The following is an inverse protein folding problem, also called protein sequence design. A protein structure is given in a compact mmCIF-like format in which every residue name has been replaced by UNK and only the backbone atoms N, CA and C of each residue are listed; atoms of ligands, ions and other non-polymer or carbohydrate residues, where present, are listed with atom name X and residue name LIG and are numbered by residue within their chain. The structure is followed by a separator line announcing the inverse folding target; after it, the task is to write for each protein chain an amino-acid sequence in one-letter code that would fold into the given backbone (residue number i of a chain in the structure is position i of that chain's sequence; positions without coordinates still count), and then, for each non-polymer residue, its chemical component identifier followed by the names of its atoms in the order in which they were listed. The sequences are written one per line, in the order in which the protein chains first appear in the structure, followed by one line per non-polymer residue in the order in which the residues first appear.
data_IF_952761865905
#
_entry.id   IF_952761865905
#
_cell.length_a   1.000
_cell.length_b   1.000
_cell.length_c   1.000
_cell.angle_alpha   90.00
_cell.angle_beta   90.00
_cell.angle_gamma   90.00
#
_symmetry.space_group_name_H-M   'P 1'
#
loop_
_entity.id
_entity.type
_entity.pdbx_description
1 polymer ?
#
# COMPACT_ATOMS: atom_id res chain seq x y z
N UNK A 1 -19.53 6.87 -15.13
CA UNK A 1 -20.52 6.73 -13.86
C UNK A 1 -19.94 8.11 -13.41
N UNK A 2 -20.97 8.85 -12.89
CA UNK A 2 -20.63 10.17 -12.04
C UNK A 2 -20.66 9.93 -10.62
N UNK A 3 -19.30 10.52 -10.45
CA UNK A 3 -18.89 10.23 -8.90
C UNK A 3 -19.03 11.33 -7.99
N UNK A 4 -20.21 10.58 -6.90
CA UNK A 4 -19.59 11.96 -5.69
C UNK A 4 -18.43 12.50 -5.27
N UNK A 5 -18.51 13.99 -4.77
CA UNK A 5 -17.58 14.87 -4.21
C UNK A 5 -16.59 13.73 -3.24
N UNK A 6 -16.81 13.04 -2.23
CA UNK A 6 -16.66 12.10 -1.76
C UNK A 6 -15.92 10.89 -1.95
N UNK A 7 -16.83 10.27 -3.17
CA UNK A 7 -15.96 8.95 -3.90
C UNK A 7 -14.93 9.66 -4.61
N UNK A 8 -15.46 10.90 -4.93
CA UNK A 8 -13.86 11.49 -5.61
C UNK A 8 -12.76 11.66 -4.91
N UNK A 9 -12.78 12.05 -3.64
CA UNK A 9 -12.03 12.37 -2.93
C UNK A 9 -11.09 11.44 -2.50
N UNK A 10 -12.03 10.08 -2.12
CA UNK A 10 -11.91 8.60 -2.00
C UNK A 10 -10.58 8.10 -3.08
N UNK A 11 -10.62 8.05 -4.01
CA UNK A 11 -10.33 7.56 -5.26
C UNK A 11 -8.79 8.56 -5.59
N UNK A 12 -9.31 9.52 -4.77
CA UNK A 12 -7.38 10.55 -4.72
C UNK A 12 -6.87 9.95 -3.82
N UNK A 13 -6.57 9.57 -2.97
CA UNK A 13 -5.68 8.90 -2.39
C UNK A 13 -5.08 7.73 -2.50
N UNK A 14 -5.94 6.94 -3.62
CA UNK A 14 -5.19 5.66 -4.25
C UNK A 14 -4.24 6.29 -4.85
N UNK A 15 -4.66 7.44 -5.99
CA UNK A 15 -3.12 8.26 -6.69
C UNK A 15 -2.51 8.39 -6.05
N UNK A 16 -1.93 9.03 -4.36
CA UNK A 16 -0.94 9.59 -4.02
C UNK A 16 -0.17 8.08 -3.23
N UNK A 17 -1.50 7.34 -2.73
CA UNK A 17 -0.47 6.01 -2.29
C UNK A 17 -0.05 5.42 -2.55
N UNK A 18 -0.35 4.75 -4.19
CA UNK A 18 0.06 4.35 -5.37
C UNK A 18 1.59 4.51 -6.15
N UNK A 19 1.71 6.32 -5.67
CA UNK A 19 2.95 6.58 -6.19
C UNK A 19 4.42 6.38 -5.09
N UNK A 20 4.09 6.08 -3.94
CA UNK A 20 5.06 5.64 -2.81
C UNK A 20 5.23 3.91 -3.16
N UNK A 21 3.96 3.23 -3.75
CA UNK A 21 4.33 1.88 -3.61
C UNK A 21 4.89 1.53 -4.19
N UNK A 22 4.72 2.10 -6.02
CA UNK A 22 5.61 1.83 -6.79
C UNK A 22 6.77 2.42 -6.53
N UNK A 23 7.30 3.90 -6.26
CA UNK A 23 8.87 3.80 -5.50
C UNK A 23 8.82 3.01 -4.76
N UNK A 24 8.67 2.44 -3.58
CA UNK A 24 9.29 1.10 -2.50
C UNK A 24 9.32 0.12 -3.37
N UNK A 25 8.67 -0.24 -4.71
CA UNK A 25 8.90 -1.43 -5.52
C UNK A 25 10.19 -1.70 -6.64
N UNK A 26 10.11 -0.37 -7.16
CA UNK A 26 11.29 0.16 -7.89
C UNK A 26 12.52 0.52 -7.56
N UNK A 27 12.51 1.65 -7.50
CA UNK A 27 13.78 2.80 -7.14
C UNK A 27 14.35 2.37 -5.95
N UNK A 28 13.71 2.46 -4.51
CA UNK A 28 14.29 1.86 -2.85
C UNK A 28 15.25 0.60 -3.25
N UNK A 29 14.69 -0.50 -3.92
CA UNK A 29 15.82 -1.70 -3.74
C UNK A 29 17.14 -1.49 -4.43
N UNK A 30 16.90 -0.92 -5.58
CA UNK A 30 18.01 -0.22 -6.28
C UNK A 30 18.94 0.69 -5.24
N UNK A 31 18.20 1.71 -5.08
CA UNK A 31 19.09 2.69 -3.65
C UNK A 31 19.83 1.86 -2.69
N UNK A 32 19.45 1.20 -1.64
CA UNK A 32 19.63 0.40 -0.74
C UNK A 32 20.51 -0.80 -1.17
N UNK A 33 20.77 -1.22 -2.48
CA UNK A 33 22.02 -1.64 -3.12
C UNK A 33 23.27 -0.96 -3.33
N UNK A 34 22.88 0.58 -3.93
CA UNK A 34 23.79 1.56 -4.08
C UNK A 34 24.54 1.95 -2.79
N UNK A 35 23.70 2.50 -1.88
CA UNK A 35 24.26 2.58 -0.29
C UNK A 35 24.93 1.36 0.52
N UNK A 36 24.91 0.66 0.13
CA UNK A 36 25.67 -1.19 0.81
C UNK A 36 27.01 -1.87 -0.19
N UNK A 37 27.90 -1.11 -0.45
CA UNK A 37 28.61 -1.63 -1.57
C UNK A 37 29.72 -2.59 -1.11
N UNK A 38 29.75 -3.06 0.40
CA UNK A 38 30.22 -4.08 0.76
C UNK A 38 29.59 -5.44 0.74
N UNK A 39 28.28 -5.44 1.18
CA UNK A 39 27.30 -6.94 0.41
C UNK A 39 27.94 -7.38 -0.81
N UNK A 40 27.32 -9.23 -1.03
CA UNK A 40 27.43 -9.54 -1.83
C UNK A 40 25.75 -9.66 -2.33
N UNK A 41 25.31 -9.77 -3.63
CA UNK A 41 24.19 -9.47 -4.40
C UNK A 41 22.84 -10.55 -3.28
N UNK A 42 23.55 -11.82 -2.55
CA UNK A 42 23.24 -12.70 -2.32
C UNK A 42 22.39 -12.37 -0.53
N UNK A 43 23.12 -11.62 -0.06
CA UNK A 43 23.12 -10.71 1.49
C UNK A 43 22.08 -9.71 0.88
N UNK A 44 22.24 -8.71 -0.04
CA UNK A 44 21.12 -7.70 -0.51
C UNK A 44 19.55 -8.63 -0.54
N UNK A 45 19.60 -9.41 -1.59
CA UNK A 45 18.25 -10.14 -1.51
C UNK A 45 17.53 -10.64 -0.10
N UNK A 46 18.54 -11.40 0.57
CA UNK A 46 17.95 -11.42 2.28
C UNK A 46 17.94 -10.70 2.78
N UNK A 47 18.56 -9.81 3.21
CA UNK A 47 18.16 -8.18 3.45
C UNK A 47 16.65 -7.54 3.37
N UNK A 48 16.91 -7.79 1.63
CA UNK A 48 15.46 -7.08 1.45
C UNK A 48 14.20 -8.22 1.87
N UNK A 49 14.24 -8.91 1.72
CA UNK A 49 13.41 -9.89 2.22
C UNK A 49 13.08 -10.09 3.50
N UNK A 50 14.43 -10.16 4.23
CA UNK A 50 13.73 -9.92 5.63
C UNK A 50 12.77 -8.75 6.30
N UNK A 51 13.66 -7.60 5.57
CA UNK A 51 12.72 -6.80 6.22
C UNK A 51 11.08 -6.66 5.32
N UNK A 52 10.89 -7.22 4.09
CA UNK A 52 9.75 -7.54 4.14
C UNK A 52 8.77 -8.31 5.15
N UNK A 53 9.67 -8.99 5.30
CA UNK A 53 8.57 -10.32 6.02
C UNK A 53 8.55 -10.04 7.32
N UNK A 54 9.55 -8.66 8.26
CA UNK A 54 9.02 -8.10 9.22
C UNK A 54 7.99 -6.70 9.38
N UNK A 55 8.17 -6.25 7.82
CA UNK A 55 7.03 -5.28 7.89
C UNK A 55 5.24 -6.28 7.99
N UNK A 56 5.65 -7.36 7.45
CA UNK A 56 4.45 -7.80 7.00
C UNK A 56 3.92 -8.22 8.45
N UNK A 57 4.85 -9.40 8.89
CA UNK A 57 4.11 -9.57 10.56
C UNK A 57 3.89 -8.53 11.05
N UNK A 58 4.66 -7.66 11.69
CA UNK A 58 3.96 -6.42 12.37
C UNK A 58 2.68 -6.08 12.18
N UNK A 59 2.77 -6.04 10.73
CA UNK A 59 1.12 -5.72 10.39
C UNK A 59 0.30 -6.37 10.30
N UNK A 60 0.51 -7.67 10.40
CA UNK A 60 -0.18 -9.12 10.81
C UNK A 60 -0.86 -9.02 11.92
N UNK A 61 -0.11 -8.55 12.71
CA UNK A 61 0.12 -8.86 14.30
C UNK A 61 -1.26 -7.35 14.97
N UNK A 62 -0.99 -6.00 14.52
CA UNK A 62 -1.26 -5.23 14.16
C UNK A 62 -2.75 -4.87 13.86
N UNK A 63 -2.92 -5.40 12.58
CA UNK A 63 -3.98 -4.86 12.17
C UNK A 63 -5.21 -5.09 13.04
N UNK A 64 -5.31 -6.84 13.76
CA UNK A 64 -6.75 -7.06 14.04
C UNK A 64 -7.15 -6.27 15.78
N UNK A 65 -6.32 -5.71 16.24
CA UNK A 65 -6.14 -5.09 17.27
C UNK A 65 -6.69 -3.63 16.94
N UNK A 66 -5.94 -3.05 15.64
CA UNK A 66 -6.50 -1.72 15.84
C UNK A 66 -7.61 -2.00 14.61
N UNK A 67 -7.57 -2.72 14.14
CA UNK A 67 -9.26 -2.76 13.62
C UNK A 67 -10.55 -2.78 14.55
N UNK A 68 -10.52 -3.45 15.45
CA UNK A 68 -11.59 -3.26 16.20
C UNK A 68 -11.46 -1.92 17.01
N UNK A 69 -10.23 -1.86 17.00
CA UNK A 69 -10.70 -0.32 18.02
C UNK A 69 -10.82 0.52 17.31
N UNK A 70 -10.65 0.80 15.47
CA UNK A 70 -10.83 1.58 14.48
C UNK A 70 -12.65 1.42 14.59
N UNK A 71 -13.68 0.43 14.44
CA UNK A 71 -14.83 0.62 14.73
C UNK A 71 -15.26 1.09 15.66
N UNK A 72 -15.16 1.45 16.77
CA UNK A 72 -15.83 2.75 17.31
C UNK A 72 -15.83 4.03 16.77
N UNK A 73 -16.90 4.61 16.69
CA UNK A 73 -17.33 5.87 16.50
C UNK A 73 -15.91 6.86 16.41
N UNK A 74 -15.50 7.74 15.22
CA UNK A 74 -14.41 8.74 15.04
C UNK A 74 -13.14 8.16 15.26
N UNK A 75 -12.72 6.99 15.46
CA UNK A 75 -11.45 6.70 15.72
C UNK A 75 -10.94 5.63 14.29
N UNK A 76 -11.64 5.64 13.31
CA UNK A 76 -10.92 5.20 12.14
C UNK A 76 -10.49 6.05 11.26
N UNK A 77 -10.60 7.31 10.93
CA UNK A 77 -9.64 8.44 10.88
C UNK A 77 -8.25 9.11 11.59
N UNK A 78 -9.05 8.67 13.16
CA UNK A 78 -7.22 8.95 13.15
C UNK A 78 -6.51 8.01 13.54
N UNK A 79 -7.01 6.33 13.74
CA UNK A 79 -5.51 5.39 13.04
C UNK A 79 -5.33 6.03 11.58
N UNK A 80 -5.72 5.98 10.65
CA UNK A 80 -5.55 6.54 9.13
C UNK A 80 -4.48 7.38 9.37
N UNK A 81 -5.55 8.63 10.09
CA UNK A 81 -4.15 9.75 9.86
C UNK A 81 -2.55 9.55 10.59
N UNK A 82 -2.72 8.71 12.09
CA UNK A 82 -1.59 8.45 12.80
C UNK A 82 -0.55 7.35 11.64
N UNK A 83 -1.17 6.75 10.96
CA UNK A 83 -0.14 5.89 10.33
C UNK A 83 0.06 6.68 8.77
N UNK A 84 -0.87 7.44 8.46
CA UNK A 84 -0.43 8.05 7.30
C UNK A 84 0.88 9.05 7.37
N UNK A 85 0.75 9.67 8.66
CA UNK A 85 1.42 10.64 9.13
C UNK A 85 3.07 10.24 9.48
N UNK A 86 3.32 8.84 9.94
CA UNK A 86 4.02 7.97 10.21
C UNK A 86 5.11 8.04 8.82
N UNK A 87 4.20 7.01 8.22
CA UNK A 87 5.01 6.54 6.62
C UNK A 87 5.42 8.09 5.94
N UNK A 88 4.49 9.09 5.96
CA UNK A 88 4.80 10.04 5.47
C UNK A 88 6.41 10.92 5.86
N UNK A 89 6.37 11.10 7.44
CA UNK A 89 7.63 11.32 7.70
C UNK A 89 8.37 9.99 7.91
N UNK A 90 8.20 9.18 7.60
CA UNK A 90 9.58 8.10 7.05
C UNK A 90 10.16 8.05 5.87
N UNK A 91 8.69 8.26 4.80
CA UNK A 91 9.21 8.73 3.56
C UNK A 91 9.71 9.55 3.26
N UNK A 92 9.65 11.29 3.86
CA UNK A 92 10.78 11.85 3.49
C UNK A 92 12.13 11.84 4.63
N UNK A 93 12.34 11.10 5.33
CA UNK A 93 13.31 10.78 6.03
C UNK A 93 14.42 9.69 5.51
N UNK A 94 13.75 9.21 4.27
CA UNK A 94 14.71 8.17 3.16
C UNK A 94 15.77 9.22 2.06
N UNK A 95 15.25 10.14 2.40
CA UNK A 95 16.10 11.35 1.87
C UNK A 95 17.42 11.78 2.38
N UNK A 96 17.22 11.90 3.54
CA UNK A 96 18.43 11.77 4.20
C UNK A 96 19.55 10.90 4.29
N UNK A 97 20.61 11.30 4.02
CA UNK A 97 21.99 10.17 3.87
C UNK A 97 22.18 9.28 5.60
N UNK A 98 21.96 8.30 5.14
CA UNK A 98 22.34 7.44 6.53
C UNK A 98 22.96 5.93 6.11
N UNK A 99 23.29 5.06 7.20
CA UNK A 99 24.15 3.81 6.77
C UNK A 99 22.81 3.00 6.03
N UNK A 100 23.11 1.81 5.51
CA UNK A 100 21.92 1.31 5.07
C UNK A 100 21.09 0.65 6.17
N UNK A 101 22.13 -0.34 6.80
CA UNK A 101 20.61 -0.61 8.21
C UNK A 101 19.56 0.68 8.74
N UNK A 102 20.34 1.77 9.30
CA UNK A 102 19.59 2.57 9.39
C UNK A 102 18.04 3.35 8.24
N UNK A 103 18.79 2.75 7.05
CA UNK A 103 17.77 3.44 5.71
C UNK A 103 17.18 2.22 5.63
N UNK A 104 17.07 1.05 5.62
CA UNK A 104 16.54 -0.43 6.24
C UNK A 104 15.47 -0.46 7.31
N UNK A 105 15.63 0.02 8.55
CA UNK A 105 14.95 -0.01 9.51
C UNK A 105 14.05 1.20 9.04
N UNK A 106 14.24 2.38 9.06
CA UNK A 106 13.40 3.38 8.10
C UNK A 106 12.04 2.85 7.11
N UNK A 107 12.80 2.22 5.79
CA UNK A 107 11.74 1.77 5.32
C UNK A 107 11.02 0.93 5.56
N UNK A 108 11.50 -0.32 6.38
CA UNK A 108 10.68 -1.17 6.82
C UNK A 108 9.50 -0.26 8.30
N UNK A 109 9.86 1.00 8.56
CA UNK A 109 8.81 1.56 9.28
C UNK A 109 7.90 2.67 8.34
N UNK A 110 8.44 2.82 7.59
CA UNK A 110 7.62 3.41 6.36
C UNK A 110 6.68 2.54 5.90
N UNK A 111 6.86 1.45 5.51
CA UNK A 111 6.09 0.47 5.13
C UNK A 111 4.62 0.24 5.90
N UNK A 112 5.02 -0.20 7.35
CA UNK A 112 4.42 -0.58 8.51
C UNK A 112 3.35 0.67 8.16
N UNK A 113 3.79 1.72 8.04
CA UNK A 113 3.13 3.36 8.26
C UNK A 113 2.55 3.30 7.01
N UNK A 114 2.70 3.02 5.69
CA UNK A 114 1.84 2.71 4.28
C UNK A 114 0.72 1.74 4.38
N UNK A 115 1.31 0.46 4.29
CA UNK A 115 0.04 -0.60 4.62
C UNK A 115 -0.85 -0.74 5.72
N UNK A 116 -0.43 -0.37 6.88
CA UNK A 116 -1.76 0.74 7.89
C UNK A 116 -2.47 1.37 7.42
N UNK A 117 -2.23 2.64 6.69
CA UNK A 117 -3.00 3.69 6.45
C UNK A 117 -3.86 2.75 5.39
N UNK A 118 -3.25 2.24 4.46
CA UNK A 118 -3.78 1.47 3.64
C UNK A 118 -5.14 1.14 3.81
N UNK A 119 -5.34 0.05 5.01
CA UNK A 119 -6.11 -0.81 5.60
C UNK A 119 -7.27 -0.17 5.98
N UNK A 120 -6.75 1.01 6.73
CA UNK A 120 -8.29 1.97 6.99
C UNK A 120 -8.26 2.78 5.80
N UNK A 121 -7.62 2.64 5.33
CA UNK A 121 -8.72 3.52 3.98
C UNK A 121 -9.76 2.79 3.02
N UNK A 122 -9.39 1.32 3.04
CA UNK A 122 -9.47 0.20 2.86
C UNK A 122 -11.18 -0.02 3.54
N UNK A 123 -11.32 0.21 4.66
CA UNK A 123 -12.35 0.01 6.16
C UNK A 123 -13.40 1.11 5.49
N UNK A 124 -12.77 2.40 5.16
CA UNK A 124 -13.22 3.85 4.93
C UNK A 124 -14.75 3.39 3.71
N UNK A 125 -14.25 2.63 2.79
CA UNK A 125 -15.08 2.30 1.80
C UNK A 125 -16.56 2.48 2.10
N UNK A 126 -17.16 1.65 3.16
CA UNK A 126 -18.60 1.34 3.41
C UNK A 126 -19.11 2.82 3.78
N UNK A 127 -18.16 3.81 4.48
CA UNK A 127 -18.95 4.87 4.92
C UNK A 127 -18.96 5.85 3.50
N UNK A 128 -18.18 6.23 2.35
CA UNK A 128 -17.69 6.83 1.54
C UNK A 128 -18.87 6.66 0.02
N UNK A 129 -19.70 5.06 0.33
CA UNK A 129 -20.55 5.35 -0.81
C UNK A 129 -21.32 4.02 -0.74
N UNK A 130 -22.26 3.49 -1.77
CA UNK A 130 -23.15 2.60 -0.88
C UNK A 130 -22.76 1.42 -1.89
N UNK A 131 -23.90 0.09 -1.20
CA UNK A 131 -23.06 -0.90 -1.41
C UNK A 131 -23.38 -1.55 -3.01
N UNK A 132 -24.10 -1.08 -3.92
CA UNK A 132 -24.22 -0.80 -5.17
C UNK A 132 -23.64 -0.38 -6.04
N UNK A 133 -22.55 0.51 -5.59
CA UNK A 133 -21.68 1.54 -6.09
C UNK A 133 -20.08 0.71 -5.68
N UNK A 134 -20.18 0.30 -4.79
CA UNK A 134 -18.71 0.18 -3.80
C UNK A 134 -17.56 -0.88 -4.93
N UNK A 135 -18.21 -1.66 -5.39
CA UNK A 135 -16.90 -2.51 -6.64
C UNK A 135 -16.72 -1.72 -8.01
N UNK A 136 -17.98 -0.42 -8.12
CA UNK A 136 -17.46 0.77 -9.40
C UNK A 136 -16.08 1.65 -8.82
N UNK A 137 -16.41 2.06 -7.51
CA UNK A 137 -15.42 3.16 -6.71
C UNK A 137 -14.03 2.16 -6.36
N UNK A 138 -14.28 1.32 -5.97
CA UNK A 138 -13.01 0.22 -5.26
C UNK A 138 -11.77 0.63 -6.47
N UNK A 139 -12.88 -0.55 -7.85
CA UNK A 139 -11.82 -0.35 -8.91
C UNK A 139 -11.24 0.52 -9.95
N UNK A 140 -12.27 1.78 -9.60
CA UNK A 140 -11.97 3.33 -9.97
C UNK A 140 -10.72 3.69 -9.28
N UNK A 141 -10.35 3.36 -7.91
CA UNK A 141 -9.42 3.64 -7.19
C UNK A 141 -8.15 2.99 -7.80
N UNK A 142 -8.16 1.66 -7.90
CA UNK A 142 -7.32 0.83 -8.52
C UNK A 142 -6.54 1.53 -9.98
N UNK A 143 -7.60 2.45 -10.65
CA UNK A 143 -6.90 2.22 -11.96
C UNK A 143 -6.78 3.68 -11.88
N UNK A 144 -7.43 4.66 -11.06
CA UNK A 144 -6.50 5.86 -11.19
C UNK A 144 -5.49 6.05 -10.20
N UNK A 145 -5.11 4.99 -9.21
CA UNK A 145 -3.95 4.91 -8.59
C UNK A 145 -2.73 4.39 -9.72
N UNK A 146 -2.61 3.39 -10.51
CA UNK A 146 -2.06 3.01 -11.37
C UNK A 146 -1.69 4.23 -12.19
N UNK A 147 -2.09 5.24 -12.86
CA UNK A 147 -2.14 5.85 -14.26
C UNK A 147 -1.63 7.01 -13.69
N UNK A 148 -2.14 7.43 -12.09
CA UNK A 148 -1.84 8.63 -11.20
C UNK A 148 -0.68 8.61 -10.89
N UNK A 149 0.19 7.77 -10.03
CA UNK A 149 1.30 6.96 -9.68
C UNK A 149 2.45 6.98 -10.52
N UNK A 150 2.18 7.01 -11.74
CA UNK A 150 3.05 7.06 -13.18
C UNK A 150 3.80 8.00 -13.30
N UNK A 151 2.82 9.53 -13.47
CA UNK A 151 3.08 11.26 -12.90
C UNK A 151 4.35 11.30 -12.38
N UNK A 152 4.32 11.33 -11.13
CA UNK A 152 5.76 11.42 -9.70
C UNK A 152 6.62 10.84 -10.33
N UNK A 153 6.48 9.12 -10.84
CA UNK A 153 7.16 8.04 -11.09
C UNK A 153 8.48 8.75 -12.30
N UNK A 154 7.60 8.99 -13.58
CA UNK A 154 8.07 9.93 -14.58
C UNK A 154 9.12 10.71 -14.25
N UNK A 155 8.67 11.76 -13.23
CA UNK A 155 9.42 12.88 -12.94
C UNK A 155 10.44 12.49 -12.05
N UNK A 156 10.42 11.27 -11.00
CA UNK A 156 11.67 10.86 -10.70
C UNK A 156 12.52 10.01 -11.42
N UNK A 157 12.06 9.27 -12.55
CA UNK A 157 12.61 8.73 -13.52
C UNK A 157 13.56 9.42 -13.86
N UNK A 158 13.17 10.89 -15.02
CA UNK A 158 13.62 11.70 -15.51
C UNK A 158 14.79 12.77 -14.84
N UNK A 159 14.50 12.77 -13.58
CA UNK A 159 15.22 13.32 -12.61
C UNK A 159 16.36 12.53 -12.37
N UNK A 160 16.82 10.89 -11.64
CA UNK A 160 17.56 10.18 -11.48
C UNK A 160 18.59 9.74 -12.99
N UNK A 161 17.56 9.63 -14.27
CA UNK A 161 18.18 9.73 -15.51
C UNK A 161 19.25 10.80 -16.10
N UNK A 162 18.49 11.79 -16.01
CA UNK A 162 18.89 12.91 -16.49
C UNK A 162 19.34 14.02 -16.26
N UNK A 163 19.73 14.19 -14.49
CA UNK A 163 19.95 14.45 -13.34
C UNK A 163 21.48 14.50 -13.31
N UNK A 164 22.47 13.33 -13.99
CA UNK A 164 24.13 13.88 -14.26
C UNK A 164 23.99 14.75 -15.14
N UNK A 165 23.35 14.70 -16.34
CA UNK A 165 23.72 15.68 -17.61
C UNK A 165 23.72 17.31 -17.22
N UNK A 166 22.90 17.27 -16.18
CA UNK A 166 22.75 18.95 -15.42
C UNK A 166 23.58 18.86 -14.00
N UNK A 167 24.29 18.23 -13.85
CA UNK A 167 25.38 17.74 -12.48
C UNK A 167 24.17 17.69 -11.36
N UNK A 168 23.26 17.43 -11.43
CA UNK A 168 22.58 16.73 -10.08
C UNK A 168 23.05 15.29 -10.48
N UNK A 169 24.10 14.50 -9.12
CA UNK A 169 24.50 13.21 -9.07
C UNK A 169 23.30 12.28 -8.61
N UNK A 170 23.39 10.83 -9.55
CA UNK A 170 22.41 10.14 -9.39
C UNK A 170 22.06 10.07 -8.19
N UNK A 171 22.53 9.50 -6.88
CA UNK A 171 22.55 9.37 -5.53
C UNK A 171 21.46 10.86 -4.78
N UNK A 172 21.75 12.09 -5.11
CA UNK A 172 20.92 12.97 -5.21
C UNK A 172 19.64 13.09 -5.30
N UNK A 173 19.35 12.53 -6.78
CA UNK A 173 18.46 12.69 -7.54
C UNK A 173 17.39 11.29 -6.71
N UNK A 174 17.72 10.39 -6.76
CA UNK A 174 17.49 9.26 -6.04
C UNK A 174 16.78 10.01 -4.27
N UNK A 175 17.49 10.68 -3.72
CA UNK A 175 16.64 11.13 -2.70
C UNK A 175 15.99 12.28 -2.85
N UNK A 176 15.92 12.80 -3.59
CA UNK A 176 14.63 13.83 -4.37
C UNK A 176 13.52 13.46 -4.44
N UNK A 177 13.56 11.96 -5.08
CA UNK A 177 12.03 10.74 -5.51
C UNK A 177 11.81 10.75 -4.56
N UNK A 178 12.55 10.87 -3.15
CA UNK A 178 11.11 10.19 -1.46
C UNK A 178 10.88 11.46 -1.17
N UNK A 179 11.40 12.73 -1.55
CA UNK A 179 10.72 14.21 -1.57
C UNK A 179 9.34 14.19 -2.53
N UNK A 180 9.31 13.61 -3.66
CA UNK A 180 8.59 14.16 -4.29
C UNK A 180 7.41 13.42 -4.61
N UNK A 181 7.44 12.20 -3.98
CA UNK A 181 6.44 10.79 -3.90
C UNK A 181 5.86 11.23 -2.65
N UNK A 182 6.27 11.99 -1.64
CA UNK A 182 6.25 12.41 -0.18
C UNK A 182 4.90 13.32 -0.47
N UNK A 183 5.51 14.60 -0.78
CA UNK A 183 4.57 15.98 -1.32
C UNK A 183 3.62 15.45 -1.91
N UNK A 184 3.80 14.41 -3.06
CA UNK A 184 2.57 13.51 -4.57
C UNK A 184 1.71 13.30 -3.12
N UNK A 185 2.04 12.16 -2.35
CA UNK A 185 0.83 11.38 -1.48
C UNK A 185 0.07 12.04 -0.36
N UNK A 186 1.28 13.62 0.46
CA UNK A 186 0.31 14.32 1.48
C UNK A 186 -0.96 15.02 0.47
N UNK A 187 -0.71 15.68 -0.92
CA UNK A 187 -1.66 16.32 -1.91
C UNK A 187 -2.49 15.61 -2.18
N UNK A 188 -2.74 14.56 -2.36
CA UNK A 188 -3.55 13.92 -3.14
C UNK A 188 -4.38 12.79 -2.19
N UNK A 189 -3.91 12.95 -0.58
CA UNK A 189 -4.61 12.81 0.80
C UNK A 189 -5.13 13.45 1.43
N UNK A 190 -4.84 15.04 1.28
CA UNK A 190 -5.64 16.13 2.09
C UNK A 190 -7.06 16.12 1.63
N UNK A 191 -7.71 16.05 0.26
CA UNK A 191 -8.97 15.96 0.17
C UNK A 191 -9.94 15.09 1.18
N UNK A 192 -9.65 13.64 1.24
CA UNK A 192 -10.04 12.63 2.09
C UNK A 192 -9.92 13.52 3.38
N UNK A 193 -8.85 13.26 3.91
CA UNK A 193 -9.04 13.66 5.41
C UNK A 193 -9.51 15.01 5.79
N UNK A 194 -10.65 16.02 4.97
CA UNK A 194 -10.77 17.34 5.15
C UNK A 194 -12.44 16.85 4.43
N UNK A 195 -12.51 15.74 4.32
CA UNK A 195 -14.63 15.74 3.95
C UNK A 195 -15.00 14.30 4.61
N UNK A 196 -13.72 13.20 4.95
CA UNK A 196 -14.32 11.88 5.71
C UNK A 196 -14.75 12.40 6.71
N UNK A 197 -16.22 11.41 6.86
CA UNK A 197 -16.95 11.26 8.56
C UNK A 197 -17.04 9.72 8.41
N UNK A 198 -16.66 9.40 9.37
CA UNK A 198 -17.10 8.14 9.80
C UNK A 198 -18.73 7.82 9.72
N UNK A 199 -19.28 7.08 8.97
CA UNK A 199 -21.16 7.20 9.14
C UNK A 199 -21.52 5.77 10.10
N UNK A 200 -20.53 4.60 9.52
CA UNK A 200 -20.34 3.58 10.65
C UNK A 200 -19.61 3.27 11.76
N UNK A 201 -19.97 3.17 12.82
CA UNK A 201 -19.36 3.37 14.17
C UNK A 201 -20.05 1.93 15.39
N UNK A 202 -19.26 1.66 16.24
CA UNK A 202 -19.53 1.51 17.53
C UNK A 202 -19.81 2.47 18.24
N UNK A 203 -20.60 3.15 19.22
CA UNK A 203 -20.59 3.55 20.75
C UNK A 203 -19.70 3.03 21.28
N UNK A 204 -19.09 3.68 22.14
CA UNK A 204 -18.22 3.12 23.09
C UNK A 204 -19.36 2.71 24.78
N UNK A 205 -19.24 1.07 25.12
CA UNK A 205 -19.79 1.53 26.34
C UNK A 205 -18.93 1.42 27.87
N UNK A 206 -19.67 1.57 28.85
CA UNK A 206 -18.75 1.73 29.63
C UNK A 206 -17.82 0.30 30.13
N UNK A 207 -18.17 -0.84 29.50
CA UNK A 207 -17.38 -1.82 29.94
C UNK A 207 -16.36 -2.05 28.40
N UNK A 208 -15.97 -1.23 27.98
CA UNK A 208 -15.24 -1.30 26.51
C UNK A 208 -14.29 -0.46 26.86
N UNK A 209 -13.24 -1.42 27.97
CA UNK A 209 -11.66 -0.60 28.15
C UNK A 209 -10.79 -1.36 27.26
N UNK A 210 -9.75 -0.81 26.47
CA UNK A 210 -8.91 -1.44 25.98
C UNK A 210 -8.32 -2.72 26.04
N UNK A 211 -8.35 -3.29 27.29
CA UNK A 211 -8.16 -4.71 27.56
C UNK A 211 -8.88 -5.82 27.40
N UNK A 212 -10.09 -5.00 27.37
CA UNK A 212 -11.65 -5.72 27.53
C UNK A 212 -11.33 -6.13 25.71
N UNK A 213 -11.00 -4.87 24.87
CA UNK A 213 -11.23 -5.31 23.29
C UNK A 213 -10.43 -5.96 22.82
N UNK A 214 -9.15 -5.86 22.93
CA UNK A 214 -8.04 -6.60 22.75
C UNK A 214 -8.07 -7.94 22.92
N UNK A 215 -8.65 -8.37 24.04
CA UNK A 215 -8.72 -9.76 24.58
C UNK A 215 -10.02 -10.42 23.68
N UNK A 216 -10.81 -9.71 23.49
CA UNK A 216 -11.96 -10.45 22.67
C UNK A 216 -11.60 -10.24 21.15
N UNK A 217 -10.66 -9.63 20.70
CA UNK A 217 -10.58 -9.86 19.23
C UNK A 217 -9.77 -11.13 18.70
N UNK A 218 -8.53 -11.72 20.19
CA UNK A 218 -8.22 -13.13 19.71
C UNK A 218 -9.09 -14.16 19.82
N UNK A 219 -10.39 -13.69 20.20
CA UNK A 219 -11.53 -14.57 20.94
C UNK A 219 -12.53 -14.89 19.48
N UNK A 220 -12.22 -13.63 18.81
CA UNK A 220 -13.41 -13.40 17.91
C UNK A 220 -12.29 -14.01 16.42
N UNK A 221 -11.12 -13.67 16.35
CA UNK A 221 -10.69 -14.26 15.14
C UNK A 221 -10.51 -16.07 15.32
N UNK A 222 -10.27 -16.38 16.35
CA UNK A 222 -9.86 -17.98 17.07
C UNK A 222 -11.51 -18.48 16.46
N UNK A 223 -12.57 -18.03 16.74
CA UNK A 223 -13.90 -18.53 16.55
C UNK A 223 -14.20 -18.37 14.97
N UNK A 224 -14.03 -17.43 14.13
CA UNK A 224 -14.03 -17.09 12.87
C UNK A 224 -12.65 -17.99 12.31
N UNK A 225 -11.98 -18.62 12.43
CA UNK A 225 -11.02 -19.30 12.26
C UNK A 225 -11.65 -20.88 12.62
N UNK A 226 -12.10 -21.43 13.69
CA UNK A 226 -13.06 -22.44 13.87
C UNK A 226 -14.30 -22.47 12.75
N UNK A 227 -14.59 -21.42 12.16
CA UNK A 227 -16.07 -21.50 11.64
C UNK A 227 -15.47 -21.62 9.98
N UNK A 228 -14.21 -20.93 10.09
CA UNK A 228 -13.60 -21.32 8.32
C UNK A 228 -13.50 -22.72 8.40
N UNK A 229 -12.78 -23.17 9.31
CA UNK A 229 -12.28 -24.31 9.41
C UNK A 229 -13.36 -25.63 9.10
N UNK A 230 -14.46 -25.14 9.64
CA UNK A 230 -16.05 -26.45 9.41
C UNK A 230 -16.61 -25.90 8.58
N UNK A 231 -16.50 -25.26 7.29
CA UNK A 231 -16.87 -25.08 5.94
C UNK A 231 -15.83 -25.61 5.18
N UNK A 232 -16.00 -26.52 4.66
CA UNK A 232 -14.71 -26.91 3.44
C UNK A 232 -14.77 -26.36 2.19
N UNK A 233 -15.70 -25.86 1.77
CA UNK A 233 -15.95 -24.71 0.38
C UNK A 233 -14.91 -23.43 1.33
N UNK A 234 -15.07 -22.77 2.01
CA UNK A 234 -14.82 -21.46 2.22
C UNK A 234 -13.29 -21.67 2.69
N UNK A 235 -12.74 -23.20 3.51
CA UNK A 235 -11.69 -23.48 3.52
C UNK A 235 -10.56 -23.57 2.72
N UNK A 236 -11.15 -24.60 1.32
CA UNK A 236 -10.30 -24.72 0.33
C UNK A 236 -10.44 -23.21 -0.47
N UNK A 237 -11.69 -22.51 -0.54
CA UNK A 237 -11.00 -20.79 -0.85
C UNK A 237 -9.70 -20.36 -0.44
N UNK A 238 -10.01 -19.74 1.20
CA UNK A 238 -9.11 -19.45 1.30
C UNK A 238 -8.07 -19.53 1.65
N UNK A 239 -7.31 -21.14 1.30
CA UNK A 239 -6.06 -21.47 1.03
C UNK A 239 -5.85 -21.33 -0.05
N UNK A 240 -6.78 -21.48 -1.04
CA UNK A 240 -6.29 -20.67 -2.43
C UNK A 240 -6.01 -19.74 -2.44
N UNK A 241 -6.45 -18.88 -2.31
CA UNK A 241 -6.79 -17.19 -2.14
C UNK A 241 -5.47 -16.97 -1.21
N UNK A 242 -4.90 -17.28 -0.42
CA UNK A 242 -3.81 -17.57 0.43
C UNK A 242 -2.17 -17.90 -0.72
N UNK A 243 -2.29 -18.71 -1.35
CA UNK A 243 -1.09 -18.80 -2.17
C UNK A 243 -1.56 -17.75 -3.30
N UNK A 244 -2.31 -17.63 -3.55
CA UNK A 244 -2.25 -16.56 -5.03
C UNK A 244 -1.92 -15.59 -4.69
N UNK A 245 -2.42 -14.97 -3.76
CA UNK A 245 -2.12 -13.49 -3.11
C UNK A 245 -0.41 -13.35 -2.94
N UNK A 246 -0.36 -13.96 -2.23
CA UNK A 246 1.32 -14.44 -1.35
C UNK A 246 2.17 -14.73 -2.81
N UNK A 247 1.76 -15.02 -3.69
CA UNK A 247 2.81 -15.15 -5.17
C UNK A 247 3.05 -13.97 -5.97
N UNK A 248 1.34 -13.49 -5.98
CA UNK A 248 1.36 -12.30 -6.16
C UNK A 248 2.65 -10.78 -5.93
N UNK A 249 1.78 -10.76 -4.02
CA UNK A 249 2.69 -9.87 -3.27
C UNK A 249 4.63 -10.51 -3.26
N UNK A 250 4.75 -11.58 -3.37
CA UNK A 250 6.01 -11.83 -3.36
C UNK A 250 6.55 -11.32 -4.79
N UNK A 251 5.89 -11.10 -6.20
CA UNK A 251 6.38 -10.47 -7.43
C UNK A 251 6.31 -9.07 -7.09
N UNK A 252 5.64 -8.73 -6.55
CA UNK A 252 5.48 -7.07 -6.53
C UNK A 252 6.80 -6.92 -5.94
N UNK A 253 7.04 -6.95 -4.68
CA UNK A 253 8.10 -6.79 -3.66
C UNK A 253 9.49 -6.98 -3.94
N UNK A 254 9.52 -8.62 -4.31
CA UNK A 254 10.99 -9.20 -5.14
C UNK A 254 11.73 -8.73 -5.97
N UNK A 255 10.69 -8.76 -7.51
CA UNK A 255 11.07 -8.30 -8.72
C UNK A 255 12.59 -7.66 -8.73
N UNK A 256 12.39 -6.32 -8.16
CA UNK A 256 13.54 -5.57 -8.49
C UNK A 256 14.52 -6.00 -7.95
N UNK A 257 14.62 -6.65 -6.88
CA UNK A 257 15.99 -6.82 -5.80
C UNK A 257 16.21 -8.32 -6.35
N UNK A 258 15.13 -9.32 -6.96
CA UNK A 258 15.79 -10.46 -7.76
C UNK A 258 16.25 -10.29 -8.87
N UNK A 259 15.66 -9.35 -9.93
CA UNK A 259 16.02 -8.82 -11.14
C UNK A 259 17.77 -8.46 -11.37
N UNK A 260 18.01 -7.12 -9.97
CA UNK A 260 19.22 -6.73 -9.98
C UNK A 260 20.00 -7.75 -9.49
N UNK A 261 19.83 -9.29 -8.88
CA UNK A 261 20.51 -9.90 -8.36
C UNK A 261 21.32 -10.88 -9.49
N UNK A 262 20.24 -10.81 -10.24
CA UNK A 262 20.37 -11.50 -12.13
C UNK A 262 21.33 -10.85 -12.82
N UNK A 263 21.68 -9.73 -12.68
CA UNK A 263 22.67 -8.74 -13.48
C UNK A 263 21.56 -7.98 -14.37
N UNK A 264 20.37 -7.91 -14.31
CA UNK A 264 19.65 -6.83 -14.92
C UNK A 264 20.02 -5.66 -14.81
N UNK A 265 19.82 -4.92 -15.85
CA UNK A 265 20.40 -3.51 -15.44
C UNK A 265 19.20 -2.78 -15.17
N UNK A 266 19.16 -1.41 -14.05
CA UNK A 266 18.49 -1.12 -13.48
C UNK A 266 17.24 -0.31 -14.11
N UNK A 267 17.82 0.30 -15.23
CA UNK A 267 17.11 0.88 -16.45
C UNK A 267 16.22 0.26 -16.63
N UNK A 268 16.24 -1.06 -17.29
CA UNK A 268 15.64 -2.25 -18.13
C UNK A 268 14.51 -2.89 -16.79
N UNK A 269 14.84 -2.47 -15.55
CA UNK A 269 13.86 -3.12 -14.35
C UNK A 269 12.67 -2.00 -14.08
N UNK A 270 13.17 -0.80 -13.67
CA UNK A 270 12.69 0.36 -13.57
C UNK A 270 11.47 0.23 -15.09
N UNK A 271 11.77 0.34 -16.23
CA UNK A 271 11.05 0.18 -17.00
C UNK A 271 9.82 -0.69 -17.47
N UNK A 272 10.01 -1.75 -16.88
CA UNK A 272 9.17 -3.01 -16.76
C UNK A 272 8.34 -2.74 -16.06
N UNK A 273 8.79 -2.04 -14.50
CA UNK A 273 7.53 -1.85 -14.05
C UNK A 273 6.79 -0.50 -14.26
N UNK A 274 7.16 0.40 -15.27
CA UNK A 274 6.64 1.37 -15.49
C UNK A 274 5.57 1.06 -16.36
N UNK A 275 6.00 -0.17 -17.16
CA UNK A 275 5.50 -0.52 -18.87
C UNK A 275 3.88 -1.33 -17.59
N UNK A 276 4.02 -1.97 -16.92
CA UNK A 276 3.41 -2.68 -16.08
C UNK A 276 2.06 -1.51 -15.19
N UNK A 277 2.66 -0.62 -15.05
CA UNK A 277 1.16 0.31 -14.48
C UNK A 277 0.11 0.72 -16.13
N UNK A 278 1.07 1.15 -17.38
CA UNK A 278 0.01 1.29 -18.68
C UNK A 278 -0.86 0.13 -18.57
N UNK A 279 -0.41 -1.18 -18.32
CA UNK A 279 -1.26 -2.34 -18.38
C UNK A 279 -2.23 -2.66 -17.33
N UNK A 280 -2.01 -2.34 -16.60
CA UNK A 280 -2.93 -2.19 -15.25
C UNK A 280 -3.72 -1.73 -15.50
N UNK A 281 -3.63 -0.16 -15.67
CA UNK A 281 -5.10 0.91 -15.69
C UNK A 281 -5.99 0.49 -16.30
N UNK A 282 -5.84 -0.09 -18.10
CA UNK A 282 -6.67 -0.28 -18.45
C UNK A 282 -7.53 -1.91 -17.83
N UNK A 283 -6.67 -2.90 -17.54
CA UNK A 283 -6.92 -4.03 -16.99
C UNK A 283 -7.94 -3.89 -15.81
N UNK A 284 -7.70 -2.85 -14.66
CA UNK A 284 -8.48 -2.77 -13.97
C UNK A 284 -9.94 -1.97 -13.94
N UNK A 285 -10.05 -1.17 -14.89
CA UNK A 285 -11.20 -0.74 -15.52
C UNK A 285 -11.91 -1.46 -16.58
N UNK A 286 -11.41 -2.39 -16.76
CA UNK A 286 -12.36 -3.37 -17.80
C UNK A 286 -12.68 -4.44 -16.77
N UNK A 287 -11.86 -4.79 -15.96
CA UNK A 287 -12.30 -5.64 -14.89
C UNK A 287 -13.67 -4.96 -14.03
N UNK A 288 -13.42 -4.26 -13.19
CA UNK A 288 -14.49 -3.20 -12.81
C UNK A 288 -16.25 -3.09 -13.82
N UNK A 289 -15.99 -2.91 -15.16
CA UNK A 289 -16.78 -3.40 -16.10
C UNK A 289 -17.40 -4.86 -16.12
N UNK A 290 -16.78 -5.69 -15.71
CA UNK A 290 -16.65 -7.36 -16.05
C UNK A 290 -17.68 -7.23 -14.69
N UNK A 291 -17.29 -6.93 -13.69
CA UNK A 291 -18.26 -7.51 -12.27
C UNK A 291 -19.65 -6.83 -12.70
N UNK A 292 -19.79 -5.63 -13.30
CA UNK A 292 -21.10 -4.89 -13.72
C UNK A 292 -22.45 -5.93 -14.14
N UNK A 293 -21.81 -6.81 -15.06
CA UNK A 293 -22.42 -7.79 -16.14
C UNK A 293 -21.84 -9.05 -15.27
N UNK A 294 -20.96 -9.52 -14.74
CA UNK A 294 -21.26 -11.14 -13.85
C UNK A 294 -22.47 -10.80 -12.66
N UNK A 295 -22.61 -9.82 -11.81
CA UNK A 295 -23.19 -9.61 -10.74
C UNK A 295 -24.85 -9.53 -10.49
N UNK A 296 -25.15 -8.87 -12.16
CA UNK A 296 -26.41 -8.50 -12.63
C UNK A 296 -27.40 -9.67 -12.39
N UNK A 297 -27.26 -11.10 -13.02
CA UNK A 297 -27.96 -12.20 -12.72
C UNK A 297 -28.17 -12.80 -12.13
N UNK A 298 -27.42 -12.36 -10.79
CA UNK A 298 -27.62 -13.13 -9.73
C UNK A 298 -28.54 -12.46 -8.32
N UNK A 299 -28.42 -11.21 -9.05
CA UNK A 299 -29.30 -10.37 -7.78
C UNK A 299 -31.26 -10.66 -8.51
N UNK A 300 -31.40 -11.63 -7.12
CA UNK A 300 -33.34 -11.76 -7.17
C UNK A 300 -33.99 -10.07 -7.48
#
# INVERSE_FOLDING_TARGET
MKYTKLERNWVMYDVGNSALVLLNTSVVPIYFNAINTGASSADLVVAWGNAQTIASLVIAMLMPILGALADYAGNKIKFFLGFFLTGLVLCLAQAIPMSAMAFLTVYVLCTIGLNSSMTFYDAMLPDITTDERMDAVSSSGYAWGYIGSTVPFVICLALIMGGPALGVPTMLATRLSFIITGAWWLIFTLPLIRTYKQKYGRERGPEDTIGHIVGGVFSEVGHTMREIAHNKTVLVYMIAFFFYIDGVHTVISMATSYGSALGIDSTQLVLALLVTQFVAFPSAIIYGLSLIHISEPTRP
#
